data_IF_369433605749
#
_entry.id   IF_369433605749
#
_cell.length_a   1.000
_cell.length_b   1.000
_cell.length_c   1.000
_cell.angle_alpha   90.00
_cell.angle_beta   90.00
_cell.angle_gamma   90.00
#
_symmetry.space_group_name_H-M   'P 1'
#
loop_
_entity.id
_entity.type
_entity.pdbx_description
1 polymer ?
#
# COMPACT_ATOMS: atom_id res chain seq x y z
N UNK A 1 -22.76 5.01 -2.85
CA UNK A 1 -21.97 6.26 -2.69
C UNK A 1 -20.79 5.91 -2.96
N UNK A 2 -20.01 5.85 -3.88
CA UNK A 2 -18.92 5.72 -4.21
C UNK A 2 -17.55 6.83 -3.60
N UNK A 3 -16.86 6.25 -2.67
CA UNK A 3 -16.16 7.14 -2.13
C UNK A 3 -15.04 7.57 -3.10
N UNK A 4 -15.11 8.48 -3.47
CA UNK A 4 -14.04 9.24 -4.47
C UNK A 4 -12.64 8.94 -3.22
N UNK A 5 -12.06 8.09 -3.80
CA UNK A 5 -10.12 7.88 -3.46
C UNK A 5 -9.73 9.06 -4.02
N UNK A 6 -9.59 9.93 -2.85
CA UNK A 6 -8.13 10.86 -2.62
C UNK A 6 -7.42 10.65 -4.15
N UNK A 7 -6.89 11.80 -4.81
CA UNK A 7 -5.83 11.44 -6.10
C UNK A 7 -4.76 10.83 -5.22
N UNK A 8 -4.30 11.19 -4.11
CA UNK A 8 -3.69 11.03 -3.33
C UNK A 8 -3.25 9.50 -3.07
N UNK A 9 -4.34 9.14 -2.68
CA UNK A 9 -4.87 8.02 -2.21
C UNK A 9 -4.44 6.58 -3.26
N UNK A 10 -5.31 7.38 -4.30
CA UNK A 10 -4.65 6.53 -5.65
C UNK A 10 -3.28 6.17 -6.19
N UNK A 11 -2.91 7.14 -6.06
CA UNK A 11 -1.28 6.87 -6.54
C UNK A 11 -0.56 6.55 -5.42
N UNK A 12 -1.18 6.19 -4.32
CA UNK A 12 -0.48 5.00 -3.48
C UNK A 12 -0.86 3.91 -3.56
N UNK A 13 -2.16 3.91 -4.24
CA UNK A 13 -2.49 2.56 -4.73
C UNK A 13 -1.66 1.97 -6.09
N UNK A 14 -1.46 2.98 -6.98
CA UNK A 14 -0.60 2.91 -8.07
C UNK A 14 0.94 2.23 -7.83
N UNK A 15 1.52 3.02 -7.19
CA UNK A 15 2.95 2.70 -6.32
C UNK A 15 2.96 0.93 -6.26
N UNK A 16 1.88 0.66 -5.04
CA UNK A 16 1.56 -1.21 -4.49
C UNK A 16 1.46 -1.64 -6.05
N UNK A 17 0.73 -1.53 -7.04
CA UNK A 17 0.57 -2.18 -8.02
C UNK A 17 1.19 -2.12 -8.81
N UNK A 18 2.48 -1.06 -8.75
CA UNK A 18 3.44 -1.46 -9.67
C UNK A 18 4.66 -2.28 -9.13
N UNK A 19 4.94 -2.06 -7.99
CA UNK A 19 6.07 -3.19 -7.09
C UNK A 19 4.96 -4.69 -7.04
N UNK A 20 3.61 -4.55 -6.96
CA UNK A 20 3.24 -5.97 -7.42
C UNK A 20 3.30 -6.31 -8.49
N UNK A 21 3.66 -6.15 -9.27
CA UNK A 21 3.51 -6.42 -11.01
C UNK A 21 4.98 -6.95 -11.37
N UNK A 22 6.09 -5.66 -10.34
CA UNK A 22 7.57 -6.09 -10.47
C UNK A 22 8.15 -7.55 -9.58
N UNK A 23 7.10 -7.75 -8.15
CA UNK A 23 7.68 -8.85 -7.81
C UNK A 23 7.08 -9.88 -8.72
N UNK A 24 5.60 -9.88 -9.38
CA UNK A 24 4.89 -11.03 -10.12
C UNK A 24 5.93 -11.49 -10.96
N UNK A 25 6.56 -10.41 -12.12
CA UNK A 25 7.32 -10.52 -12.97
C UNK A 25 8.76 -11.49 -12.95
N UNK A 26 9.22 -10.89 -11.35
CA UNK A 26 10.37 -11.69 -10.79
C UNK A 26 10.42 -13.26 -10.74
N UNK A 27 9.06 -13.51 -10.60
CA UNK A 27 8.97 -14.82 -9.89
C UNK A 27 8.62 -15.61 -10.93
N UNK A 28 8.29 -14.64 -12.38
CA UNK A 28 8.23 -15.86 -13.70
C UNK A 28 6.57 -16.00 -13.54
N UNK A 29 6.02 -15.11 -12.76
CA UNK A 29 4.57 -15.59 -13.36
C UNK A 29 3.84 -14.88 -13.85
N UNK A 30 2.92 -15.11 -14.94
CA UNK A 30 2.25 -14.36 -15.58
C UNK A 30 0.95 -13.42 -14.78
N UNK A 31 0.12 -12.92 -15.43
CA UNK A 31 -1.28 -12.02 -14.54
C UNK A 31 -2.18 -13.43 -15.06
N UNK A 32 -2.17 -14.40 -15.73
CA UNK A 32 -3.46 -15.22 -16.24
C UNK A 32 -2.71 -16.48 -15.06
N UNK A 33 -1.53 -16.72 -14.93
CA UNK A 33 -0.90 -17.90 -13.58
C UNK A 33 -1.44 -17.13 -12.71
N UNK A 34 -1.13 -16.02 -12.24
CA UNK A 34 -1.33 -15.17 -10.74
C UNK A 34 -2.94 -15.76 -10.76
N UNK A 35 -3.57 -15.10 -11.58
CA UNK A 35 -5.62 -15.60 -11.71
C UNK A 35 -5.54 -16.86 -11.58
N UNK A 36 -5.01 -18.10 -12.07
CA UNK A 36 -4.81 -19.48 -12.04
C UNK A 36 -4.85 -19.88 -10.56
N UNK A 37 -3.75 -19.58 -9.82
CA UNK A 37 -3.25 -19.61 -8.36
C UNK A 37 -4.29 -19.02 -7.34
N UNK A 38 -4.78 -17.78 -7.57
CA UNK A 38 -6.36 -17.58 -7.03
C UNK A 38 -7.17 -17.85 -6.89
N UNK A 39 -7.71 -18.83 -8.27
CA UNK A 39 -8.76 -18.78 -8.59
C UNK A 39 -9.02 -18.30 -9.94
N UNK A 40 -9.70 -18.92 -10.60
CA UNK A 40 -10.59 -18.22 -11.56
C UNK A 40 -11.41 -17.27 -11.67
N UNK A 41 -12.01 -16.91 -10.92
CA UNK A 41 -12.63 -15.47 -11.04
C UNK A 41 -12.10 -14.37 -10.81
N UNK A 42 -11.04 -14.32 -10.61
CA UNK A 42 -10.15 -13.30 -10.26
C UNK A 42 -8.80 -12.52 -11.64
N UNK A 43 -9.52 -13.45 -12.89
CA UNK A 43 -8.69 -12.95 -13.92
C UNK A 43 -8.59 -11.42 -14.60
N UNK A 44 -9.49 -10.63 -14.33
CA UNK A 44 -9.45 -9.26 -14.52
C UNK A 44 -8.77 -8.28 -13.00
N UNK A 45 -8.68 -9.33 -11.60
CA UNK A 45 -8.47 -8.30 -10.61
C UNK A 45 -6.76 -8.10 -10.26
N UNK A 46 -6.57 -9.14 -11.03
CA UNK A 46 -4.39 -9.17 -11.22
C UNK A 46 -4.31 -7.62 -11.90
N UNK A 47 -4.77 -7.47 -12.94
CA UNK A 47 -4.94 -6.36 -13.62
C UNK A 47 -5.13 -5.03 -12.64
N UNK A 48 -6.40 -5.57 -12.33
CA UNK A 48 -6.99 -4.02 -11.99
C UNK A 48 -6.11 -3.47 -9.83
N UNK A 49 -5.71 -4.42 -9.49
CA UNK A 49 -5.15 -4.02 -8.45
C UNK A 49 -3.44 -3.49 -8.98
N UNK A 50 -2.64 -4.29 -9.78
CA UNK A 50 -1.58 -3.70 -10.50
C UNK A 50 -1.82 -2.45 -11.30
N UNK A 51 -2.41 -1.89 -11.41
CA UNK A 51 -3.16 -0.59 -11.70
C UNK A 51 -4.14 0.50 -10.59
N UNK A 52 -3.76 0.15 -9.53
CA UNK A 52 -4.69 0.77 -8.55
C UNK A 52 -5.45 0.70 -8.16
N UNK A 53 -6.39 0.57 -9.03
CA UNK A 53 -7.73 0.28 -9.08
C UNK A 53 -8.49 -0.18 -8.46
N UNK A 54 -8.35 -1.28 -7.50
CA UNK A 54 -8.86 -2.14 -6.61
C UNK A 54 -7.61 -2.75 -5.45
N UNK A 55 -8.22 -2.90 -4.34
CA UNK A 55 -7.53 -3.54 -3.24
C UNK A 55 -7.41 -5.22 -3.22
N UNK A 56 -6.32 -5.88 -2.43
CA UNK A 56 -6.80 -7.16 -2.52
C UNK A 56 -7.71 -7.18 -1.25
N UNK A 57 -8.75 -7.92 -0.79
CA UNK A 57 -9.33 -8.76 -0.17
C UNK A 57 -8.20 -9.23 1.46
N UNK A 58 -8.46 -8.70 2.20
CA UNK A 58 -7.53 -9.35 3.38
C UNK A 58 -7.39 -10.78 3.47
N UNK A 59 -8.90 -11.88 3.54
CA UNK A 59 -8.63 -13.34 3.06
C UNK A 59 -7.59 -13.38 1.98
N UNK A 60 -7.44 -12.63 0.99
CA UNK A 60 -6.66 -13.34 -0.48
C UNK A 60 -5.04 -13.18 0.16
N UNK A 61 -4.54 -12.17 0.85
CA UNK A 61 -3.47 -11.31 0.93
C UNK A 61 -2.27 -12.55 1.20
N UNK A 62 -2.66 -13.75 1.60
CA UNK A 62 -1.58 -14.61 1.76
C UNK A 62 -1.77 -15.20 0.59
N UNK A 63 -2.32 -15.82 0.00
CA UNK A 63 -2.59 -16.55 -1.54
C UNK A 63 -1.50 -15.70 -2.36
N UNK A 64 -1.93 -14.54 -2.48
CA UNK A 64 -1.14 -13.20 -3.23
C UNK A 64 0.60 -13.31 -2.83
N UNK A 65 0.81 -13.33 -1.70
CA UNK A 65 2.15 -13.08 -0.88
C UNK A 65 3.03 -14.14 -1.51
N UNK A 66 2.26 -16.25 -1.02
CA UNK A 66 2.66 -17.41 -1.63
C UNK A 66 3.08 -17.47 -3.28
N UNK A 67 1.70 -16.98 -3.75
CA UNK A 67 2.03 -16.97 -6.09
C UNK A 67 3.29 -16.20 -6.19
N UNK A 68 3.66 -15.18 -5.61
CA UNK A 68 4.59 -14.70 -5.62
C UNK A 68 5.85 -14.36 -5.08
N UNK A 69 6.34 -15.79 -4.21
CA UNK A 69 7.43 -16.00 -3.74
C UNK A 69 7.65 -14.63 -2.81
N UNK A 70 7.08 -13.79 -2.28
CA UNK A 70 7.27 -12.86 -0.99
C UNK A 70 6.45 -13.73 0.59
N UNK A 71 7.12 -13.46 1.69
CA UNK A 71 7.10 -13.83 2.91
C UNK A 71 5.90 -12.79 3.12
N UNK A 72 4.68 -13.57 3.99
CA UNK A 72 3.62 -13.22 3.82
C UNK A 72 3.19 -11.82 4.80
N UNK A 73 4.31 -11.19 5.92
CA UNK A 73 4.64 -11.04 6.79
C UNK A 73 5.26 -9.53 5.86
N UNK A 74 6.40 -9.56 4.91
CA UNK A 74 6.42 -8.68 4.15
C UNK A 74 5.53 -8.21 3.23
N UNK A 75 4.81 -8.82 2.66
CA UNK A 75 3.42 -8.55 1.83
C UNK A 75 2.93 -7.27 2.63
N UNK A 76 2.13 -8.62 3.85
CA UNK A 76 1.68 -7.23 4.42
C UNK A 76 1.99 -6.03 5.03
N UNK A 77 3.17 -5.69 5.42
CA UNK A 77 3.60 -4.25 5.89
C UNK A 77 3.58 -3.68 4.36
N UNK A 78 4.35 -4.29 3.19
CA UNK A 78 4.21 -3.74 1.82
C UNK A 78 2.50 -3.36 2.02
N UNK A 79 1.58 -4.05 1.55
CA UNK A 79 0.13 -3.99 1.58
C UNK A 79 -0.30 -2.42 2.47
N UNK A 80 0.23 -3.15 3.37
CA UNK A 80 -0.45 -2.09 5.05
C UNK A 80 -0.06 -0.88 4.71
N UNK A 81 1.26 -0.44 3.96
CA UNK A 81 2.32 1.26 3.76
C UNK A 81 1.35 1.88 2.44
N UNK A 82 1.09 1.15 1.97
CA UNK A 82 0.54 1.98 0.39
C UNK A 82 -1.01 1.62 0.36
N UNK A 83 -1.74 0.31 1.09
CA UNK A 83 -2.97 0.49 0.94
C UNK A 83 -4.14 1.05 2.06
N UNK A 84 -3.22 0.66 3.38
CA UNK A 84 -4.11 1.63 4.63
C UNK A 84 -2.81 2.18 5.21
N UNK A 85 -2.14 3.35 4.77
CA UNK A 85 -1.49 4.16 5.35
C UNK A 85 -2.03 4.38 6.49
N UNK A 86 -2.59 5.02 7.55
CA UNK A 86 -3.08 5.05 8.66
C UNK A 86 -2.56 3.75 9.43
N UNK A 87 -3.22 2.78 9.15
CA UNK A 87 -2.99 1.31 10.11
C UNK A 87 -1.07 1.30 9.88
N UNK A 88 -0.13 1.23 8.63
CA UNK A 88 0.82 1.41 8.50
C UNK A 88 1.14 2.17 9.80
N UNK A 89 0.98 3.38 9.74
CA UNK A 89 1.72 4.94 10.60
C UNK A 89 1.31 4.47 11.88
N UNK A 90 0.09 3.84 12.24
CA UNK A 90 -0.37 2.80 13.74
C UNK A 90 1.03 2.12 14.19
N UNK A 91 1.34 1.32 13.60
CA UNK A 91 2.09 -0.27 12.86
C UNK A 91 3.90 0.66 13.80
N UNK A 92 4.58 1.46 12.43
CA UNK A 92 5.63 2.29 12.54
C UNK A 92 6.11 3.45 13.09
N UNK A 93 5.02 4.19 13.12
CA UNK A 93 4.85 5.42 13.65
C UNK A 93 5.42 6.47 12.83
N UNK A 94 5.48 5.95 11.59
CA UNK A 94 5.66 7.07 10.26
C UNK A 94 4.53 6.73 9.43
N UNK A 95 4.02 8.03 8.88
CA UNK A 95 2.89 8.72 7.75
C UNK A 95 3.43 8.12 6.37
N UNK A 96 3.16 7.56 5.62
CA UNK A 96 3.63 7.05 4.75
C UNK A 96 3.17 8.26 3.33
N UNK A 97 2.18 8.64 3.64
CA UNK A 97 2.14 9.77 2.88
C UNK A 97 2.93 10.99 2.98
N UNK A 98 3.58 11.31 3.87
CA UNK A 98 4.70 12.18 4.32
C UNK A 98 5.97 11.43 3.94
N UNK A 99 5.92 10.67 4.19
CA UNK A 99 7.17 9.73 3.51
C UNK A 99 7.34 9.92 2.06
N UNK A 100 6.29 9.75 1.36
CA UNK A 100 6.20 9.74 -0.43
C UNK A 100 6.27 10.93 -0.89
N UNK A 101 6.12 12.22 -0.03
CA UNK A 101 6.04 13.55 -0.43
C UNK A 101 4.48 14.38 -0.96
N UNK A 102 3.79 13.16 -0.40
CA UNK A 102 2.18 13.70 -0.62
C UNK A 102 1.47 13.97 0.01
N UNK A 103 0.34 14.99 -0.43
CA UNK A 103 -0.48 15.91 0.63
C UNK A 103 -1.22 14.59 1.63
N UNK A 104 -1.33 14.72 2.67
CA UNK A 104 -2.14 13.53 3.51
C UNK A 104 -3.07 13.74 3.58
N UNK A 105 -4.36 12.44 3.45
CA UNK A 105 -5.20 12.32 3.34
C UNK A 105 -6.28 13.34 3.57
N UNK A 106 -7.57 14.12 3.67
CA UNK A 106 -8.21 15.05 4.26
C UNK A 106 -8.57 14.51 5.11
N UNK A 107 -9.08 13.16 5.45
CA UNK A 107 -9.53 12.87 6.83
C UNK A 107 -8.55 11.91 7.80
N UNK A 108 -7.63 11.97 7.60
CA UNK A 108 -6.51 11.16 8.47
C UNK A 108 -5.97 12.38 9.58
N UNK A 109 -5.75 13.42 9.03
CA UNK A 109 -5.13 14.33 9.48
C UNK A 109 -5.90 15.05 11.14
N UNK A 110 -7.18 14.53 11.06
CA UNK A 110 -8.13 15.23 12.47
C UNK A 110 -8.17 14.00 13.54
N UNK A 111 -6.80 13.42 13.20
CA UNK A 111 -7.07 11.82 14.50
C UNK A 111 -5.91 12.18 15.92
N UNK A 112 -4.80 13.24 15.17
CA UNK A 112 -4.04 13.30 16.59
C UNK A 112 -3.25 14.38 16.95
N UNK A 113 -4.19 15.27 17.93
CA UNK A 113 -3.21 16.32 18.10
C UNK A 113 -2.32 16.19 19.36
N UNK A 114 -1.88 15.06 19.44
CA UNK A 114 -0.20 14.86 20.53
C UNK A 114 0.61 14.01 20.34
N UNK A 115 1.04 13.95 18.86
CA UNK A 115 2.61 12.99 18.45
C UNK A 115 3.59 14.69 18.27
N UNK A 116 4.54 13.52 19.67
CA UNK A 116 5.47 14.59 19.35
C UNK A 116 6.60 14.31 18.28
N UNK A 117 6.92 15.79 17.93
CA UNK A 117 7.93 15.83 16.40
C UNK A 117 9.11 16.35 17.95
N UNK A 118 10.17 15.35 18.63
CA UNK A 118 11.03 16.21 19.00
C UNK A 118 12.35 16.42 18.07
N UNK A 119 13.14 17.09 18.09
CA UNK A 119 14.11 17.78 17.16
C UNK A 119 14.00 18.55 15.24
N UNK A 120 13.87 19.66 15.38
CA UNK A 120 15.30 20.23 15.66
C UNK A 120 15.12 21.50 16.19
N UNK A 121 15.80 22.28 17.61
CA UNK A 121 16.72 23.22 17.54
C UNK A 121 17.31 23.75 17.23
N UNK A 122 17.45 24.07 15.78
CA UNK A 122 18.78 24.87 15.46
C UNK A 122 18.72 26.42 16.00
N UNK A 123 19.84 26.47 17.33
CA UNK A 123 20.23 27.82 17.60
C UNK A 123 20.76 28.78 16.61
N UNK A 124 20.64 29.50 16.64
CA UNK A 124 21.65 30.27 15.50
C UNK A 124 21.83 32.07 16.70
N UNK A 125 22.98 31.79 17.15
CA UNK A 125 23.44 32.87 17.81
C UNK A 125 24.24 33.87 17.30
N UNK A 126 23.59 35.13 17.14
CA UNK A 126 24.28 36.51 16.86
C UNK A 126 23.42 37.71 16.96
#
# INVERSE_FOLDING_TARGET
MATLLSPTAHTMRQRFGEWLKTRREDAGVTQLEMSKILGHSYVSMVSQVERGRSLIPPPDLRAWAEAINVKPKEFALQYLYWCHPEASAMLTGVDPFEAEGLEPNPKGAAANPGGHSAAAKKAKKK
#
